data_IF_094387733621
#
_entry.id   IF_094387733621
#
_cell.length_a   1.000
_cell.length_b   1.000
_cell.length_c   1.000
_cell.angle_alpha   90.00
_cell.angle_beta   90.00
_cell.angle_gamma   90.00
#
_symmetry.space_group_name_H-M   'P 1'
#
loop_
_entity.id
_entity.type
_entity.pdbx_description
1 polymer ?
#
# COMPACT_ATOMS: atom_id res chain seq x y z
N UNK A 1 -14.15 14.49 -0.31
CA UNK A 1 -14.35 15.63 0.90
C UNK A 1 -13.04 16.17 1.22
N UNK A 2 -13.40 17.00 1.71
CA UNK A 2 -12.34 18.38 1.69
C UNK A 2 -12.21 18.71 3.04
N UNK A 3 -11.19 18.70 4.06
CA UNK A 3 -10.79 19.74 5.24
C UNK A 3 -9.77 19.21 5.74
N UNK A 4 -9.29 19.29 7.08
CA UNK A 4 -8.53 19.04 7.82
C UNK A 4 -8.85 17.95 8.98
N UNK A 5 -7.78 16.74 8.77
CA UNK A 5 -8.34 15.50 9.20
C UNK A 5 -7.16 15.05 9.78
N UNK A 6 -7.65 14.57 11.27
CA UNK A 6 -6.11 13.56 12.01
C UNK A 6 -6.03 12.09 11.05
N UNK A 7 -5.13 12.05 10.82
CA UNK A 7 -5.08 10.21 10.40
C UNK A 7 -4.95 9.55 12.09
N UNK A 8 -5.96 8.16 12.15
CA UNK A 8 -5.99 7.69 13.86
C UNK A 8 -5.14 6.20 12.57
N UNK A 9 -5.63 5.99 11.83
CA UNK A 9 -5.37 4.35 11.48
C UNK A 9 -5.41 4.12 9.65
N UNK A 10 -4.12 3.98 9.49
CA UNK A 10 -4.22 3.49 7.77
C UNK A 10 -4.30 1.86 7.74
N UNK A 11 -4.63 1.07 7.29
CA UNK A 11 -4.40 -0.60 7.08
C UNK A 11 -4.64 -1.14 5.84
N UNK A 12 -3.56 -2.09 4.94
CA UNK A 12 -4.24 -2.63 3.81
C UNK A 12 -2.72 -3.05 3.11
N UNK A 13 -2.85 -3.62 2.00
CA UNK A 13 -2.17 -4.12 1.06
C UNK A 13 -1.85 -3.30 0.15
N UNK A 14 -0.94 -3.27 -0.61
CA UNK A 14 -0.88 -2.57 -2.21
C UNK A 14 -0.23 -3.63 -2.93
N UNK A 15 -0.34 -3.18 -4.27
CA UNK A 15 0.49 -4.23 -4.95
C UNK A 15 1.23 -3.59 -5.79
N UNK A 16 2.37 -3.22 -6.07
CA UNK A 16 3.22 -2.81 -6.93
C UNK A 16 3.88 -3.56 -8.08
N UNK A 17 3.55 -3.05 -9.48
CA UNK A 17 4.29 -4.22 -10.65
C UNK A 17 4.38 -2.93 -11.77
N UNK A 18 5.06 -3.45 -12.86
CA UNK A 18 5.42 -2.60 -13.39
C UNK A 18 4.80 -2.24 -14.53
N UNK A 19 3.58 -2.85 -14.64
CA UNK A 19 2.37 -3.10 -15.33
C UNK A 19 0.54 -2.51 -14.58
N UNK A 20 0.83 -1.94 -13.68
CA UNK A 20 0.08 -1.65 -12.99
C UNK A 20 0.09 0.01 -12.73
N UNK A 21 -1.02 0.37 -13.85
CA UNK A 21 -1.06 1.97 -12.88
C UNK A 21 -1.39 2.23 -11.49
N UNK A 22 -1.10 3.52 -11.27
CA UNK A 22 -1.37 4.04 -9.70
C UNK A 22 -2.70 4.26 -9.28
N UNK A 23 -3.71 4.35 -10.45
CA UNK A 23 -5.03 3.83 -10.18
C UNK A 23 -5.77 3.11 -9.44
N UNK A 24 -5.36 2.66 -7.77
CA UNK A 24 -5.95 2.02 -6.64
C UNK A 24 -6.75 1.09 -6.96
N UNK A 25 -6.87 0.23 -8.28
CA UNK A 25 -7.42 -0.73 -8.21
C UNK A 25 -6.70 -1.97 -7.64
N UNK A 26 -5.21 -2.28 -7.30
CA UNK A 26 -4.72 -2.70 -6.76
C UNK A 26 -4.33 -2.46 -5.43
N UNK A 27 -4.70 -0.94 -5.24
CA UNK A 27 -4.44 -0.74 -3.23
C UNK A 27 -5.85 -1.15 -2.58
N UNK A 28 -5.78 -1.72 -1.34
CA UNK A 28 -7.01 -2.14 -0.76
C UNK A 28 -6.41 -1.27 1.00
N UNK A 29 -6.52 -0.09 0.82
CA UNK A 29 -6.06 0.57 1.88
C UNK A 29 -7.13 1.18 2.30
N UNK A 30 -7.57 0.74 3.62
CA UNK A 30 -9.11 1.03 4.41
C UNK A 30 -7.92 2.22 5.51
N UNK A 31 -8.91 3.39 5.87
CA UNK A 31 -8.63 4.65 6.75
C UNK A 31 -9.46 4.97 7.62
N UNK A 32 -9.28 5.06 8.49
CA UNK A 32 -9.71 5.79 9.67
C UNK A 32 -9.33 7.41 9.60
N UNK A 33 -9.98 8.37 9.78
CA UNK A 33 -9.77 9.45 10.36
C UNK A 33 -10.82 10.40 11.35
N UNK A 34 -10.18 11.03 12.25
CA UNK A 34 -10.75 12.34 13.25
C UNK A 34 -10.88 13.84 12.27
N UNK A 35 -12.76 14.16 12.58
CA UNK A 35 -12.28 15.72 12.72
C UNK A 35 -12.38 16.77 14.15
N UNK A 36 -11.38 17.44 13.91
CA UNK A 36 -11.09 18.17 15.28
C UNK A 36 -12.85 18.35 16.02
N UNK A 37 -14.23 18.30 15.64
CA UNK A 37 -15.46 18.47 16.13
C UNK A 37 -15.52 17.12 16.85
N UNK A 38 -14.54 16.24 16.70
CA UNK A 38 -14.97 14.62 17.52
C UNK A 38 -15.34 13.52 16.88
N UNK A 39 -15.89 13.77 15.22
CA UNK A 39 -16.48 13.00 14.19
C UNK A 39 -15.36 12.46 13.77
N UNK A 40 -15.60 10.82 13.56
CA UNK A 40 -14.60 10.00 13.28
C UNK A 40 -15.20 9.55 11.58
N UNK A 41 -14.55 9.48 10.66
CA UNK A 41 -15.06 9.23 9.18
C UNK A 41 -14.08 7.48 8.90
N UNK A 42 -14.36 6.47 7.95
CA UNK A 42 -13.37 5.84 7.73
C UNK A 42 -13.94 4.74 6.96
N UNK A 43 -13.56 3.82 6.12
CA UNK A 43 -13.64 3.37 5.10
C UNK A 43 -12.53 3.09 3.89
N UNK A 44 -12.88 1.99 2.85
CA UNK A 44 -12.04 2.01 1.65
C UNK A 44 -11.43 3.66 0.89
N UNK A 45 -9.98 3.25 0.99
CA UNK A 45 -9.88 4.51 0.14
C UNK A 45 -10.20 4.42 -1.43
N UNK A 46 -10.71 5.31 -2.45
CA UNK A 46 -11.02 5.26 -3.90
C UNK A 46 -10.14 6.00 -4.93
N UNK A 47 -9.28 6.55 -4.33
CA UNK A 47 -8.67 8.09 -5.13
C UNK A 47 -7.34 8.37 -3.79
N UNK A 48 -6.61 9.61 -4.49
CA UNK A 48 -5.67 10.14 -3.84
C UNK A 48 -6.05 11.20 -2.12
N UNK A 49 -5.48 10.85 -1.28
CA UNK A 49 -5.61 11.64 -0.25
C UNK A 49 -4.26 12.37 0.18
N UNK A 50 -4.42 13.72 0.03
CA UNK A 50 -3.50 15.13 0.47
C UNK A 50 -3.13 14.94 1.89
N UNK A 51 -2.02 15.43 1.94
CA UNK A 51 -1.30 15.17 3.87
C UNK A 51 -1.33 16.56 3.73
N UNK A 52 -2.19 17.16 4.83
CA UNK A 52 -1.87 18.92 4.79
C UNK A 52 -0.35 18.82 5.84
N UNK A 53 0.47 17.96 6.21
CA UNK A 53 1.29 18.41 7.08
C UNK A 53 2.08 16.63 6.83
N UNK A 54 3.21 16.37 7.46
CA UNK A 54 4.35 16.00 7.09
C UNK A 54 3.46 14.55 7.68
N UNK A 55 3.20 13.33 6.63
CA UNK A 55 2.72 12.08 7.68
C UNK A 55 4.02 10.80 7.78
N UNK A 56 4.01 10.32 8.82
CA UNK A 56 4.62 8.71 9.09
C UNK A 56 3.86 7.86 8.71
N UNK A 57 4.29 7.03 7.71
CA UNK A 57 3.69 5.86 6.99
C UNK A 57 5.42 4.68 7.51
N UNK A 58 5.04 3.51 7.78
CA UNK A 58 5.48 2.51 8.42
C UNK A 58 5.33 1.50 7.37
N UNK A 59 5.81 1.08 6.11
CA UNK A 59 5.13 -0.12 5.89
C UNK A 59 5.97 -1.46 5.70
N UNK A 60 5.43 -2.56 5.47
CA UNK A 60 6.03 -3.89 5.45
C UNK A 60 5.59 -4.33 3.98
N UNK A 61 6.76 -4.62 3.17
CA UNK A 61 6.62 -5.79 1.72
C UNK A 61 7.58 -7.29 2.11
N UNK A 62 6.69 -7.83 0.80
CA UNK A 62 7.03 -9.25 0.94
C UNK A 62 7.03 -9.41 -0.66
N UNK A 63 8.46 -9.76 -0.47
CA UNK A 63 9.54 -10.59 -1.87
C UNK A 63 9.09 -11.21 -2.45
N UNK A 64 8.50 -11.85 -3.63
CA UNK A 64 8.17 -13.44 -4.00
C UNK A 64 9.44 -14.18 -4.31
N UNK A 65 9.96 -14.85 -3.70
CA UNK A 65 11.37 -15.88 -3.82
C UNK A 65 10.74 -16.27 -5.26
N UNK A 66 11.40 -15.79 -6.34
CA UNK A 66 11.60 -17.02 -7.91
C UNK A 66 12.36 -18.14 -7.93
N UNK A 67 11.63 -19.48 -6.86
CA UNK A 67 12.65 -20.68 -6.78
C UNK A 67 12.70 -20.97 -8.52
N UNK A 68 13.74 -20.62 -9.07
CA UNK A 68 14.52 -21.22 -10.08
C UNK A 68 15.73 -22.22 -9.30
N UNK A 69 14.70 -23.58 -8.79
CA UNK A 69 15.20 -24.43 -9.00
C UNK A 69 15.59 -25.30 -10.35
N UNK A 70 16.84 -26.14 -10.20
CA UNK A 70 17.70 -27.23 -11.41
C UNK A 70 16.76 -27.08 -12.82
N UNK A 71 18.57 -26.43 -13.35
CA UNK A 71 18.88 -27.02 -14.64
C UNK A 71 19.98 -26.96 -15.12
N UNK A 72 20.95 -26.00 -14.58
CA UNK A 72 22.09 -25.72 -14.96
C UNK A 72 23.62 -26.04 -14.59
N UNK A 73 23.39 -26.55 -13.21
CA UNK A 73 24.46 -27.64 -12.45
C UNK A 73 25.16 -28.14 -13.41
N UNK A 74 24.29 -29.40 -13.83
CA UNK A 74 24.30 -30.88 -14.67
C UNK A 74 24.97 -30.49 -15.94
N UNK A 75 25.15 -29.24 -16.37
CA UNK A 75 25.81 -28.70 -17.64
C UNK A 75 27.81 -28.64 -17.27
N UNK A 76 28.27 -28.29 -16.28
CA UNK A 76 29.63 -28.04 -16.27
C UNK A 76 30.83 -29.02 -15.78
N UNK A 77 29.92 -30.55 -15.49
CA UNK A 77 30.74 -31.64 -15.91
C UNK A 77 30.70 -32.71 -17.03
N UNK A 78 30.74 -31.74 -17.96
CA UNK A 78 31.01 -32.59 -19.48
C UNK A 78 31.85 -31.96 -20.15
#
# INVERSE_FOLDING_TARGET
MQGSYQLISLSGSFEYGENHNVDGEHSRLNITLSHHDGKVFGGLVTGSLIAAEPVYIIAAGLKQGTSKDTSQELKKRR
#
